data_IF_524027257137
#
_entry.id   IF_524027257137
#
_cell.length_a   1.000
_cell.length_b   1.000
_cell.length_c   1.000
_cell.angle_alpha   90.00
_cell.angle_beta   90.00
_cell.angle_gamma   90.00
#
_symmetry.space_group_name_H-M   'P 1'
#
loop_
_entity.id
_entity.type
_entity.pdbx_description
1 polymer ?
#
# COMPACT_ATOMS: atom_id res chain seq x y z
N UNK A 1 -22.89 6.00 -36.72
CA UNK A 1 -22.96 5.06 -38.11
C UNK A 1 -22.68 5.98 -39.10
N UNK A 2 -23.18 7.73 -39.14
CA UNK A 2 -23.26 8.34 -39.63
C UNK A 2 -21.48 8.52 -40.85
N UNK A 3 -20.55 8.74 -39.59
CA UNK A 3 -19.14 8.97 -40.10
C UNK A 3 -18.65 7.47 -40.89
N UNK A 4 -19.35 6.17 -40.12
CA UNK A 4 -19.14 5.03 -40.89
C UNK A 4 -19.10 5.05 -42.72
N UNK A 5 -20.80 5.51 -42.81
CA UNK A 5 -21.12 5.58 -44.20
C UNK A 5 -20.27 6.34 -45.22
N UNK A 6 -20.07 7.63 -44.29
CA UNK A 6 -19.01 8.68 -44.91
C UNK A 6 -18.18 8.49 -45.49
N UNK A 7 -17.16 7.56 -44.77
CA UNK A 7 -15.98 6.88 -45.42
C UNK A 7 -15.84 5.39 -46.54
N UNK A 8 -17.54 5.27 -46.69
CA UNK A 8 -17.57 4.07 -47.71
C UNK A 8 -17.82 4.91 -48.31
N UNK A 9 -18.33 6.16 -48.68
CA UNK A 9 -19.48 6.97 -49.84
C UNK A 9 -18.47 7.75 -50.34
N UNK A 10 -17.10 8.50 -49.66
CA UNK A 10 -16.20 9.12 -49.97
C UNK A 10 -14.98 8.46 -50.19
N UNK A 11 -15.27 7.31 -50.51
CA UNK A 11 -13.98 6.08 -51.11
C UNK A 11 -12.85 6.39 -50.20
N UNK A 12 -12.86 6.55 -49.01
CA UNK A 12 -11.62 6.39 -48.47
C UNK A 12 -10.91 5.28 -47.69
N UNK A 13 -12.04 4.23 -47.92
CA UNK A 13 -11.67 3.07 -47.35
C UNK A 13 -11.74 1.79 -47.95
N UNK A 14 -11.01 0.82 -48.85
CA UNK A 14 -10.91 0.00 -49.67
C UNK A 14 -11.33 -1.48 -49.20
N UNK A 15 -11.72 -1.38 -47.65
CA UNK A 15 -11.52 -2.47 -46.77
C UNK A 15 -12.79 -2.31 -45.65
N UNK A 16 -13.64 -3.01 -45.18
CA UNK A 16 -14.38 -3.05 -43.94
C UNK A 16 -13.62 -3.14 -42.52
N UNK A 17 -12.46 -3.54 -43.14
CA UNK A 17 -11.33 -3.87 -42.00
C UNK A 17 -10.63 -2.07 -41.62
N UNK A 18 -10.73 -1.30 -42.68
CA UNK A 18 -10.19 0.19 -42.88
C UNK A 18 -11.31 0.98 -41.83
N UNK A 19 -12.44 0.43 -41.75
CA UNK A 19 -13.65 1.60 -41.26
C UNK A 19 -13.36 1.95 -40.00
N UNK A 20 -13.41 3.34 -39.55
CA UNK A 20 -13.20 3.69 -38.24
C UNK A 20 -14.46 3.99 -37.78
N UNK A 21 -14.60 3.00 -36.26
CA UNK A 21 -16.11 3.41 -35.62
C UNK A 21 -16.26 4.32 -34.86
N UNK A 22 -15.06 4.85 -34.53
CA UNK A 22 -15.26 6.57 -33.79
C UNK A 22 -14.96 7.61 -34.68
N UNK A 23 -15.28 8.78 -34.29
CA UNK A 23 -15.07 10.18 -34.98
C UNK A 23 -13.37 10.32 -34.65
N UNK A 24 -12.65 11.47 -35.14
CA UNK A 24 -11.87 11.67 -34.59
C UNK A 24 -11.82 12.36 -33.65
N UNK A 25 -13.21 13.22 -33.45
CA UNK A 25 -13.37 14.24 -31.93
C UNK A 25 -13.70 13.01 -30.72
N UNK A 26 -14.22 11.90 -31.05
CA UNK A 26 -14.87 10.91 -30.07
C UNK A 26 -13.67 10.34 -29.42
N UNK A 27 -12.71 9.73 -30.40
CA UNK A 27 -11.24 9.10 -30.23
C UNK A 27 -10.18 10.58 -29.30
N UNK A 28 -10.39 11.40 -29.75
CA UNK A 28 -9.05 12.66 -28.70
C UNK A 28 -9.84 12.99 -27.56
N UNK A 29 -11.27 12.52 -27.31
CA UNK A 29 -12.43 12.67 -26.12
C UNK A 29 -11.91 11.32 -25.06
N UNK A 30 -11.78 10.09 -25.81
CA UNK A 30 -11.18 8.89 -25.10
C UNK A 30 -9.83 8.94 -24.96
N UNK A 31 -9.25 9.33 -25.73
CA UNK A 31 -8.04 9.13 -25.42
C UNK A 31 -6.87 9.63 -24.70
N UNK A 32 -7.61 11.05 -24.85
CA UNK A 32 -7.20 12.68 -24.44
C UNK A 32 -7.78 13.20 -23.33
N UNK A 33 -8.58 13.32 -23.19
CA UNK A 33 -9.52 14.21 -22.51
C UNK A 33 -9.72 13.90 -21.85
N UNK A 34 -10.54 12.94 -21.11
CA UNK A 34 -10.69 11.61 -20.48
C UNK A 34 -9.46 10.96 -19.52
N UNK A 35 -8.40 11.29 -19.75
CA UNK A 35 -7.17 10.61 -19.38
C UNK A 35 -6.78 12.15 -19.11
N UNK A 36 -6.82 12.79 -18.93
CA UNK A 36 -5.98 13.95 -18.67
C UNK A 36 -6.20 14.66 -17.41
N UNK A 37 -5.97 13.28 -16.44
CA UNK A 37 -5.86 13.35 -14.80
C UNK A 37 -4.70 13.69 -14.22
N UNK A 38 -3.80 14.51 -14.70
CA UNK A 38 -2.12 14.60 -14.06
C UNK A 38 -3.21 15.59 -13.24
N UNK A 39 -2.04 15.53 -11.86
CA UNK A 39 -2.29 16.66 -10.85
C UNK A 39 -0.86 17.06 -10.39
N UNK A 40 -0.90 17.66 -10.02
CA UNK A 40 0.50 18.15 -8.73
C UNK A 40 0.26 17.12 -7.73
N UNK A 41 1.34 16.87 -7.45
CA UNK A 41 1.49 16.18 -5.85
C UNK A 41 2.95 16.21 -5.33
N UNK A 42 3.29 16.09 -4.01
CA UNK A 42 4.39 15.75 -3.82
C UNK A 42 5.38 14.63 -3.74
N UNK A 43 6.14 14.58 -5.36
CA UNK A 43 6.81 13.01 -5.73
C UNK A 43 7.51 13.17 -4.85
N UNK A 44 8.38 13.20 -4.45
CA UNK A 44 9.26 13.43 -3.02
C UNK A 44 9.37 12.82 -1.85
N UNK A 45 8.24 12.93 -1.36
CA UNK A 45 7.44 12.08 0.12
C UNK A 45 7.67 10.94 -0.34
N UNK A 46 7.46 10.49 1.27
CA UNK A 46 6.85 9.24 1.47
C UNK A 46 5.45 8.93 2.22
N UNK A 47 4.60 7.87 2.33
CA UNK A 47 3.34 7.81 3.08
C UNK A 47 4.16 8.28 4.54
N UNK A 48 4.91 7.88 4.73
CA UNK A 48 5.45 7.89 6.20
C UNK A 48 5.67 9.56 6.30
N UNK A 49 6.55 9.98 5.53
CA UNK A 49 6.40 11.69 6.22
C UNK A 49 5.28 12.21 5.51
N UNK A 50 4.18 11.82 4.67
CA UNK A 50 2.91 12.30 5.16
C UNK A 50 2.56 12.09 6.51
N UNK A 51 2.27 11.27 7.02
CA UNK A 51 1.53 10.82 8.29
C UNK A 51 1.97 11.67 9.07
N UNK A 52 3.71 11.55 9.28
CA UNK A 52 4.21 12.58 10.13
C UNK A 52 3.66 13.86 10.46
N UNK A 53 3.66 14.52 8.81
CA UNK A 53 3.02 15.78 9.07
C UNK A 53 1.61 16.07 9.21
N UNK A 54 0.80 15.19 9.22
CA UNK A 54 -0.56 15.08 9.97
C UNK A 54 -0.49 14.37 11.39
N UNK A 55 0.21 13.74 11.54
CA UNK A 55 0.61 13.80 13.36
C UNK A 55 1.02 15.16 14.05
N UNK A 56 1.68 16.22 13.51
CA UNK A 56 2.28 17.36 13.62
C UNK A 56 0.74 18.15 13.81
N UNK A 57 0.29 18.10 12.92
CA UNK A 57 -0.77 19.04 12.29
C UNK A 57 -2.15 18.83 13.56
N UNK A 58 -2.61 17.67 14.14
CA UNK A 58 -3.69 17.34 14.28
C UNK A 58 -3.38 16.02 15.35
N UNK A 59 -2.33 16.36 16.28
CA UNK A 59 -1.86 15.07 17.07
C UNK A 59 -2.99 14.43 18.10
N UNK A 60 -4.17 15.39 18.33
CA UNK A 60 -5.17 15.00 19.36
C UNK A 60 -6.02 14.23 18.42
N UNK A 61 -6.42 14.56 17.17
CA UNK A 61 -7.91 14.00 16.45
C UNK A 61 -7.37 12.61 16.47
N UNK A 62 -9.05 11.54 16.05
CA UNK A 62 -8.81 10.70 16.33
C UNK A 62 -8.19 9.91 14.42
N UNK A 63 -6.91 8.95 14.80
CA UNK A 63 -6.79 8.85 13.50
C UNK A 63 -7.74 6.85 12.75
N UNK A 64 -7.69 6.28 13.92
CA UNK A 64 -7.86 5.12 13.86
C UNK A 64 -9.46 4.80 15.21
N UNK A 65 -10.21 3.82 14.51
CA UNK A 65 -11.41 3.55 15.43
C UNK A 65 -11.21 1.89 14.87
N UNK A 66 -11.22 1.67 16.00
CA UNK A 66 -11.63 0.01 15.74
C UNK A 66 -12.59 -0.31 16.91
N UNK A 67 -13.72 -1.11 16.49
CA UNK A 67 -14.22 -1.52 18.14
C UNK A 67 -15.10 -0.46 18.99
N UNK A 68 -14.74 -0.79 19.88
CA UNK A 68 -14.37 0.15 21.00
C UNK A 68 -13.03 0.86 21.35
N UNK A 69 -12.41 1.24 20.69
CA UNK A 69 -11.33 1.42 20.50
C UNK A 69 -10.68 2.56 19.34
N UNK A 70 -10.16 3.48 20.36
CA UNK A 70 -9.85 4.82 19.16
C UNK A 70 -8.64 5.27 19.20
N UNK A 71 -7.60 5.81 18.82
CA UNK A 71 -6.25 6.27 18.71
C UNK A 71 -6.17 7.51 18.50
N UNK A 72 -5.47 8.29 19.01
CA UNK A 72 -5.41 9.51 18.60
C UNK A 72 -4.07 9.39 17.33
N UNK A 73 -3.81 10.53 16.16
CA UNK A 73 -2.81 10.56 15.53
C UNK A 73 -1.26 10.12 16.26
N UNK A 74 -1.52 11.28 17.48
CA UNK A 74 -0.45 11.20 18.37
C UNK A 74 -0.16 9.59 19.37
N UNK A 75 -1.15 8.55 19.71
CA UNK A 75 -0.77 7.79 20.09
C UNK A 75 -0.64 6.78 18.97
N UNK A 76 -1.32 6.25 17.74
CA UNK A 76 -1.24 5.85 17.00
C UNK A 76 0.82 5.98 16.39
N UNK A 77 0.92 7.64 16.09
CA UNK A 77 2.89 7.70 15.95
C UNK A 77 3.69 6.83 16.97
N UNK A 78 3.25 7.18 18.38
CA UNK A 78 3.90 6.32 19.31
C UNK A 78 3.66 5.15 18.92
N UNK A 79 2.75 4.49 19.14
CA UNK A 79 3.07 2.79 19.05
C UNK A 79 3.70 2.44 17.66
N UNK A 80 3.66 3.23 16.61
CA UNK A 80 4.08 2.89 15.80
C UNK A 80 5.87 3.18 15.62
N UNK A 81 6.27 4.15 15.92
CA UNK A 81 7.39 4.07 16.87
C UNK A 81 8.41 3.35 17.48
N UNK A 82 7.11 2.91 18.25
CA UNK A 82 7.79 2.11 19.20
C UNK A 82 8.20 1.02 18.64
N UNK A 83 7.05 0.15 17.67
CA UNK A 83 7.65 -1.21 16.91
C UNK A 83 8.36 -0.86 15.64
N UNK A 84 8.58 0.25 14.98
CA UNK A 84 9.89 0.49 14.11
C UNK A 84 10.98 0.19 14.70
N UNK A 85 11.52 0.56 16.20
CA UNK A 85 12.45 0.97 16.78
C UNK A 85 12.52 -0.74 17.15
N UNK A 86 12.18 -1.07 17.61
CA UNK A 86 11.72 -2.54 18.18
C UNK A 86 12.57 -3.58 16.66
N UNK A 87 11.81 -3.36 15.98
CA UNK A 87 12.04 -3.87 14.30
C UNK A 87 13.97 -3.34 13.98
N UNK A 88 14.58 -2.26 13.87
CA UNK A 88 15.51 -1.94 13.86
C UNK A 88 16.38 -2.46 14.80
N UNK A 89 16.27 -2.46 16.27
CA UNK A 89 17.09 -3.24 17.24
C UNK A 89 16.94 -4.84 16.76
N UNK A 90 16.11 -5.80 16.04
CA UNK A 90 16.46 -6.70 15.47
C UNK A 90 17.13 -6.85 14.11
N UNK A 91 18.17 -6.26 14.11
CA UNK A 91 18.87 -5.88 13.13
C UNK A 91 18.62 -5.78 10.90
N UNK A 92 17.02 -5.69 11.65
CA UNK A 92 16.53 -5.60 10.04
C UNK A 92 17.00 -4.96 8.94
N UNK A 93 17.11 -5.45 8.31
CA UNK A 93 18.02 -4.43 7.03
C UNK A 93 16.83 -3.60 6.66
N UNK A 94 17.20 -1.94 6.03
CA UNK A 94 16.01 -1.40 5.47
C UNK A 94 15.92 -2.35 4.06
N UNK A 95 14.63 -1.68 3.28
CA UNK A 95 14.28 -2.41 2.20
C UNK A 95 13.76 -4.17 2.62
N UNK A 96 14.31 -5.10 3.64
CA UNK A 96 13.29 -6.05 3.89
C UNK A 96 12.17 -6.57 4.11
N UNK A 97 11.39 -7.11 3.90
CA UNK A 97 10.30 -7.57 3.53
C UNK A 97 9.39 -8.46 5.18
N UNK A 98 8.79 -7.99 5.43
CA UNK A 98 7.95 -8.97 6.77
C UNK A 98 6.61 -8.68 6.51
N UNK A 99 6.17 -9.80 6.42
CA UNK A 99 4.90 -10.28 6.61
C UNK A 99 4.46 -9.98 7.44
N UNK A 100 2.84 -9.53 7.64
CA UNK A 100 1.63 -9.43 8.55
C UNK A 100 0.77 -10.65 8.78
N UNK A 101 0.82 -10.84 9.66
CA UNK A 101 0.07 -12.36 9.86
C UNK A 101 -1.10 -12.29 11.31
N UNK A 102 -2.11 -11.28 11.39
CA UNK A 102 -2.64 -10.32 12.29
C UNK A 102 -4.54 -10.66 12.02
N UNK A 103 -5.08 -10.41 13.14
CA UNK A 103 -6.50 -10.49 12.53
C UNK A 103 -6.94 -8.91 11.84
N UNK A 104 -7.89 -8.63 11.85
CA UNK A 104 -8.42 -7.32 11.86
C UNK A 104 -8.76 -6.58 13.00
N UNK A 105 -7.70 -5.94 13.30
CA UNK A 105 -7.35 -5.14 14.86
C UNK A 105 -6.40 -3.65 14.64
N UNK A 106 -6.10 -2.97 15.41
CA UNK A 106 -5.78 -2.07 15.59
C UNK A 106 -3.93 -2.04 15.23
N UNK A 107 -3.53 -2.99 15.93
CA UNK A 107 -2.29 -3.41 15.73
C UNK A 107 -1.35 -3.67 14.35
N UNK A 108 -2.85 -4.21 13.28
CA UNK A 108 -2.73 -4.23 11.86
C UNK A 108 -2.09 -2.93 11.02
N UNK A 109 -3.08 -1.93 12.13
CA UNK A 109 -2.70 -0.45 11.26
C UNK A 109 -0.78 -0.32 11.59
N UNK A 110 -0.32 -0.31 12.96
CA UNK A 110 0.48 -0.04 13.96
C UNK A 110 1.60 -0.65 13.27
N UNK A 111 1.39 -1.62 12.89
CA UNK A 111 2.86 -2.28 11.86
C UNK A 111 2.53 -2.17 10.92
N UNK A 112 1.27 -2.11 9.85
CA UNK A 112 1.94 -1.06 8.84
C UNK A 112 2.88 -0.16 8.84
N UNK A 113 2.22 1.31 9.36
CA UNK A 113 3.07 1.86 9.66
C UNK A 113 4.86 1.46 10.40
N UNK A 114 4.47 0.92 11.50
CA UNK A 114 6.08 0.52 12.10
C UNK A 114 7.05 0.37 10.78
N UNK A 115 6.80 -0.83 9.91
CA UNK A 115 7.26 -1.84 9.16
C UNK A 115 8.17 -0.25 7.87
N UNK A 116 7.17 0.52 7.54
CA UNK A 116 7.81 1.50 6.72
C UNK A 116 8.05 2.84 7.31
N UNK A 117 8.16 2.65 8.61
CA UNK A 117 8.88 3.83 9.64
C UNK A 117 10.16 2.60 9.78
N UNK A 118 9.98 1.86 9.28
CA UNK A 118 11.77 0.90 9.65
C UNK A 118 12.36 0.59 8.08
N UNK A 119 12.08 1.38 7.59
CA UNK A 119 11.89 1.66 5.60
C UNK A 119 12.37 -0.12 5.33
N UNK A 120 11.28 0.00 5.51
CA UNK A 120 10.43 -2.09 5.19
C UNK A 120 9.55 -2.02 4.37
N UNK A 121 9.34 -3.14 3.59
CA UNK A 121 8.15 -3.63 2.89
C UNK A 121 7.21 -4.81 3.59
N UNK A 122 6.29 -4.19 3.74
CA UNK A 122 5.16 -5.39 4.41
C UNK A 122 4.57 -6.63 3.21
N UNK A 123 4.45 -7.51 3.78
CA UNK A 123 3.41 -8.02 2.88
C UNK A 123 1.64 -8.54 3.79
N UNK A 124 0.56 -8.17 3.67
CA UNK A 124 -0.26 -8.70 4.22
C UNK A 124 -0.75 -10.20 3.80
N UNK A 125 -1.05 -10.73 5.26
CA UNK A 125 -1.40 -12.23 4.75
C UNK A 125 -2.92 -12.49 5.69
N UNK A 126 -3.70 -12.79 4.74
CA UNK A 126 -5.00 -13.02 5.07
C UNK A 126 -5.31 -14.70 6.45
N UNK A 127 -5.72 -14.50 7.47
CA UNK A 127 -5.95 -15.67 8.14
C UNK A 127 -6.67 -16.36 7.85
N UNK A 128 -7.51 -16.29 6.64
CA UNK A 128 -8.10 -17.56 6.46
C UNK A 128 -7.71 -17.73 5.45
N UNK A 129 -6.66 -17.82 4.87
CA UNK A 129 -6.07 -18.61 3.71
C UNK A 129 -5.39 -19.39 4.07
N UNK A 130 -5.50 -20.68 3.77
CA UNK A 130 -5.15 -22.21 3.69
C UNK A 130 -3.29 -22.36 3.93
N UNK A 131 -3.50 -22.43 5.16
CA UNK A 131 -1.65 -22.71 5.38
C UNK A 131 -0.77 -23.15 4.34
N UNK A 132 -0.66 -23.82 3.14
CA UNK A 132 0.30 -24.13 2.19
C UNK A 132 0.03 -22.88 1.26
N UNK A 133 -0.95 -22.29 0.89
CA UNK A 133 -0.93 -21.09 0.04
C UNK A 133 -0.44 -19.45 1.09
N UNK A 134 -0.52 -19.98 2.45
CA UNK A 134 0.47 -19.02 3.01
C UNK A 134 1.84 -18.85 2.97
N UNK A 135 2.02 -20.21 3.30
CA UNK A 135 4.26 -20.36 3.23
C UNK A 135 4.34 -20.28 1.73
N UNK A 136 3.55 -20.40 0.95
CA UNK A 136 3.92 -20.16 -0.58
C UNK A 136 4.23 -18.56 -0.57
N UNK A 137 3.26 -17.86 -0.48
CA UNK A 137 3.47 -16.57 -0.17
C UNK A 137 4.65 -15.49 0.67
N UNK A 138 5.10 -16.66 1.39
CA UNK A 138 6.14 -16.31 1.99
C UNK A 138 7.36 -16.37 1.74
N UNK A 139 7.46 -17.88 1.08
CA UNK A 139 8.76 -17.71 0.81
C UNK A 139 8.83 -17.75 -0.75
N UNK A 140 7.79 -17.69 -1.79
CA UNK A 140 7.91 -16.60 -2.77
C UNK A 140 8.38 -15.17 -2.71
N UNK A 141 8.21 -14.52 -2.03
CA UNK A 141 8.40 -12.97 -1.54
C UNK A 141 9.61 -12.87 -0.67
N UNK A 142 9.73 -14.01 -0.52
CA UNK A 142 11.29 -13.88 0.40
C UNK A 142 11.39 -13.05 1.45
N UNK A 143 9.87 -13.28 2.42
CA UNK A 143 9.90 -12.64 3.82
C UNK A 143 11.09 -12.71 4.41
N UNK A 144 11.20 -11.84 5.64
CA UNK A 144 12.44 -12.04 6.60
C UNK A 144 11.94 -12.41 7.96
N UNK A 145 10.85 -12.02 8.20
CA UNK A 145 10.08 -12.14 9.43
C UNK A 145 8.79 -11.80 9.55
N UNK A 146 7.95 -12.61 10.11
CA UNK A 146 6.35 -12.52 10.39
C UNK A 146 6.25 -11.73 11.29
N UNK A 147 5.59 -11.07 11.52
CA UNK A 147 4.46 -10.48 13.14
C UNK A 147 3.23 -11.02 12.71
N UNK A 148 3.01 -11.52 14.37
CA UNK A 148 1.59 -12.65 14.38
C UNK A 148 1.16 -12.52 15.60
N UNK A 149 0.14 -13.12 16.24
CA UNK A 149 0.18 -12.97 17.71
C UNK A 149 -0.02 -14.54 17.73
N UNK A 150 0.43 -14.85 19.78
CA UNK A 150 0.40 -16.34 20.32
C UNK A 150 -0.90 -17.16 19.73
N UNK A 151 -1.92 -16.65 19.37
CA UNK A 151 -3.51 -16.95 18.96
C UNK A 151 -3.37 -17.62 17.52
N UNK A 152 -2.56 -16.80 16.74
CA UNK A 152 -2.76 -17.36 14.88
C UNK A 152 -1.26 -18.11 15.10
N UNK A 153 -0.30 -18.78 15.82
CA UNK A 153 0.56 -19.33 15.79
C UNK A 153 0.33 -20.42 14.99
N UNK A 154 0.15 -20.87 14.09
CA UNK A 154 -0.27 -22.32 13.42
C UNK A 154 0.79 -22.24 12.69
N UNK A 155 1.33 -20.88 12.17
CA UNK A 155 2.40 -21.24 10.69
C UNK A 155 3.34 -21.14 10.96
N UNK A 156 4.75 -22.09 11.46
CA UNK A 156 5.72 -22.27 11.91
C UNK A 156 6.91 -21.56 11.21
N UNK A 157 7.41 -20.43 11.60
CA UNK A 157 8.67 -19.32 10.81
C UNK A 157 9.42 -18.74 11.32
N UNK A 158 10.81 -19.07 11.18
CA UNK A 158 11.87 -19.05 11.71
C UNK A 158 12.13 -17.44 12.63
N UNK A 159 11.86 -16.60 11.88
CA UNK A 159 11.72 -15.47 12.42
C UNK A 159 10.63 -14.66 12.61
N UNK A 160 9.99 -15.26 13.96
CA UNK A 160 8.60 -15.02 14.14
C UNK A 160 8.38 -14.07 15.15
N UNK A 161 7.64 -12.42 15.03
CA UNK A 161 7.69 -11.30 16.31
C UNK A 161 6.41 -11.86 16.58
N UNK A 162 5.84 -11.92 17.42
CA UNK A 162 4.55 -12.20 18.21
C UNK A 162 4.58 -10.21 19.04
N UNK A 163 2.75 -9.90 18.81
CA UNK A 163 2.60 -8.61 19.05
C UNK A 163 3.04 -8.25 20.37
N UNK A 164 2.41 -9.33 21.13
CA UNK A 164 2.37 -9.08 22.80
C UNK A 164 3.59 -9.29 23.22
N UNK A 165 4.49 -9.83 22.70
CA UNK A 165 6.12 -9.69 23.82
C UNK A 165 6.39 -8.58 23.10
N UNK A 166 6.35 -7.98 22.32
CA UNK A 166 6.71 -6.81 21.71
C UNK A 166 7.22 -5.60 23.90
N UNK A 167 8.33 -5.11 23.92
CA UNK A 167 8.13 -4.47 25.29
C UNK A 167 7.82 -2.98 25.14
N UNK A 168 7.10 -2.43 26.20
CA UNK A 168 6.48 -1.47 26.08
C UNK A 168 8.07 0.06 26.24
N UNK A 169 8.19 0.42 24.88
CA UNK A 169 9.64 1.26 24.85
C UNK A 169 9.09 2.27 24.69
N UNK A 170 8.41 3.52 25.86
CA UNK A 170 8.11 4.32 26.16
C UNK A 170 8.99 5.53 25.51
N UNK A 171 10.52 5.33 26.15
CA UNK A 171 11.89 5.71 25.62
C UNK A 171 12.16 6.35 24.03
N UNK A 172 11.44 5.26 23.10
CA UNK A 172 11.50 5.22 21.66
C UNK A 172 10.15 5.39 20.84
N UNK A 173 9.36 6.40 21.35
CA UNK A 173 8.22 6.65 21.53
C UNK A 173 8.33 8.36 19.69
N UNK A 174 10.13 8.51 19.59
CA UNK A 174 10.07 9.18 18.67
C UNK A 174 10.67 8.76 17.39
N UNK A 175 10.26 9.53 16.04
CA UNK A 175 10.21 9.69 14.76
C UNK A 175 11.53 8.69 14.08
N UNK A 176 12.04 8.09 13.79
CA UNK A 176 13.40 7.41 13.31
C UNK A 176 14.56 8.38 12.18
N UNK A 177 13.42 9.13 11.86
CA UNK A 177 14.24 9.93 10.72
C UNK A 177 15.26 9.36 9.47
N UNK A 178 14.43 7.98 8.83
CA UNK A 178 15.66 7.53 8.00
C UNK A 178 15.68 8.31 6.51
N UNK A 179 16.56 8.05 5.88
CA UNK A 179 16.46 8.71 4.73
C UNK A 179 15.21 7.75 3.81
N UNK A 180 14.14 8.12 4.05
CA UNK A 180 12.83 7.55 3.13
C UNK A 180 13.06 7.66 1.68
N UNK A 181 12.91 6.89 0.34
CA UNK A 181 12.93 7.28 -0.85
C UNK A 181 11.79 6.88 -1.38
N UNK A 182 11.00 7.34 -2.13
CA UNK A 182 9.83 7.15 -2.93
C UNK A 182 9.73 5.88 -3.70
N UNK A 183 10.98 5.79 -4.22
CA UNK A 183 10.78 4.49 -5.11
C UNK A 183 11.26 3.49 -4.16
N UNK A 184 11.46 3.19 -3.08
CA UNK A 184 11.38 2.08 -2.20
C UNK A 184 10.23 1.70 -2.11
N UNK A 185 10.41 0.00 -1.92
CA UNK A 185 9.21 -1.15 -2.03
C UNK A 185 7.95 -0.13 -0.96
N UNK A 186 6.81 -0.45 -0.74
CA UNK A 186 5.75 -0.05 -0.19
C UNK A 186 5.42 -1.82 0.71
N UNK A 187 5.34 -2.35 0.16
CA UNK A 187 4.22 -3.42 0.10
C UNK A 187 4.34 -4.61 -1.19
N UNK A 188 4.00 -5.77 -0.51
CA UNK A 188 3.55 -6.74 -1.76
C UNK A 188 2.63 -7.47 -1.86
N UNK A 189 1.51 -7.41 -2.75
CA UNK A 189 -0.02 -7.67 -2.72
C UNK A 189 -0.12 -9.08 -4.03
N UNK A 190 -0.82 -9.81 -3.44
CA UNK A 190 -0.95 -11.16 -4.24
C UNK A 190 -2.11 -10.79 -5.36
N UNK A 191 -2.24 -11.14 -6.58
CA UNK A 191 -3.31 -11.86 -7.14
C UNK A 191 -3.06 -12.65 -7.76
N UNK A 192 -4.43 -13.29 -7.78
CA UNK A 192 -4.87 -14.49 -8.55
C UNK A 192 -4.31 -14.94 -9.64
N UNK A 193 -2.95 -15.47 -10.35
CA UNK A 193 -2.44 -15.74 -11.24
C UNK A 193 -3.47 -16.36 -12.31
N UNK A 194 -4.03 -16.19 -13.55
CA UNK A 194 -4.19 -16.28 -14.39
C UNK A 194 -4.20 -17.78 -15.15
N UNK A 195 -2.77 -18.79 -14.51
CA UNK A 195 -2.38 -19.63 -14.52
C UNK A 195 -2.44 -20.43 -12.96
N UNK A 196 -3.43 -19.89 -12.02
CA UNK A 196 -3.48 -20.65 -10.88
C UNK A 196 -2.61 -20.28 -9.80
N UNK A 197 -1.58 -20.35 -10.28
CA UNK A 197 -0.79 -19.65 -8.73
C UNK A 197 -0.53 -18.15 -8.52
N UNK A 198 -0.45 -17.86 -7.28
CA UNK A 198 -0.64 -16.43 -7.12
C UNK A 198 0.68 -15.58 -7.26
N UNK A 199 0.63 -14.63 -8.13
CA UNK A 199 1.30 -13.67 -8.35
C UNK A 199 1.71 -12.19 -7.25
N UNK A 200 3.08 -11.97 -6.66
CA UNK A 200 2.98 -10.97 -6.27
C UNK A 200 3.37 -10.45 -6.75
N UNK A 201 3.28 -8.90 -6.56
CA UNK A 201 2.90 -7.20 -7.14
C UNK A 201 3.82 -6.74 -6.23
N UNK A 202 4.83 -6.00 -6.34
CA UNK A 202 5.43 -5.23 -5.66
C UNK A 202 4.79 -3.95 -5.60
N UNK A 203 4.74 -3.22 -4.53
CA UNK A 203 4.09 -1.62 -4.97
C UNK A 203 4.94 -0.93 -4.11
N UNK A 204 5.44 0.60 -4.89
CA UNK A 204 6.44 1.54 -4.15
C UNK A 204 5.67 2.55 -3.55
N UNK A 205 6.02 3.22 -2.46
CA UNK A 205 5.49 4.16 -1.63
C UNK A 205 5.32 5.58 -3.00
N UNK A 206 5.57 5.81 -3.72
CA UNK A 206 5.32 6.51 -5.65
C UNK A 206 3.98 6.08 -5.71
N UNK A 207 3.52 4.83 -5.59
CA UNK A 207 2.42 4.28 -6.01
C UNK A 207 1.41 4.49 -4.79
N UNK A 208 1.64 4.34 -4.00
CA UNK A 208 0.84 4.39 -3.18
C UNK A 208 0.30 5.97 -2.69
N UNK A 209 1.55 6.74 -2.49
CA UNK A 209 1.09 8.49 -2.61
C UNK A 209 0.55 8.85 -3.16
N UNK A 210 0.67 8.23 -4.60
CA UNK A 210 -0.09 8.42 -6.16
C UNK A 210 -1.76 8.44 -6.01
N UNK A 211 -2.06 7.27 -5.60
CA UNK A 211 -3.18 6.59 -5.15
C UNK A 211 -3.85 7.60 -4.35
N UNK A 212 -3.65 7.78 -3.07
CA UNK A 212 -4.44 7.97 -1.97
C UNK A 212 -4.57 9.59 -2.35
N UNK A 213 -3.29 10.69 -3.05
CA UNK A 213 -3.78 11.91 -3.19
C UNK A 213 -4.36 11.98 -4.54
N UNK A 214 -4.79 11.06 -5.39
CA UNK A 214 -5.65 11.46 -6.44
C UNK A 214 -6.72 10.79 -5.99
N UNK A 215 -7.51 9.72 -5.43
CA UNK A 215 -8.41 9.47 -4.33
C UNK A 215 -8.90 10.59 -3.73
N UNK A 216 -8.09 11.41 -2.99
CA UNK A 216 -8.40 12.34 -2.08
C UNK A 216 -9.21 13.44 -3.25
N UNK A 217 -8.32 13.78 -3.90
CA UNK A 217 -8.86 15.09 -4.99
C UNK A 217 -10.03 14.61 -5.91
N UNK A 218 -10.18 13.56 -5.57
CA UNK A 218 -11.65 12.94 -6.45
C UNK A 218 -12.71 12.96 -5.71
N UNK A 219 -12.47 12.55 -4.45
CA UNK A 219 -13.47 12.72 -3.16
C UNK A 219 -14.10 14.26 -2.54
N UNK A 220 -12.76 15.18 -3.02
CA UNK A 220 -12.75 16.39 -2.80
C UNK A 220 -12.62 16.33 -1.26
N UNK A 221 -11.99 15.77 -0.78
CA UNK A 221 -11.46 15.47 0.84
C UNK A 221 -10.93 16.78 1.19
N UNK A 222 -11.09 17.61 1.61
CA UNK A 222 -10.45 19.11 2.25
C UNK A 222 -9.35 18.30 2.75
N UNK A 223 -8.66 16.83 3.38
CA UNK A 223 -7.85 16.34 4.55
C UNK A 223 -6.65 16.28 4.10
N UNK A 224 -5.52 16.90 3.25
CA UNK A 224 -4.24 16.70 2.88
C UNK A 224 -3.57 17.97 2.72
#
# INVERSE_FOLDING_TARGET
ILFMIEQIVDEKVSSLKDIEIITPAERKQILVDFNNTQRPYPREKTIVQLFEEQVKNHAKEIALTFEEESLTYEELNKKANQLAHFLRKQAISSNSKIAIYLPRCAELIIAMLAIKKADCAYLLVESSLPAERIKYMLSNANVSYVITTHTLNHIKFEHTIFIEDIPNLDEFSHNLHLPYHPENALSIVYTSGSTGTPKGILLKNSSLLNLVLGYSYSMKADTF
#
